data_IF_751646150423
#
_entry.id   IF_751646150423
#
_cell.length_a   1.000
_cell.length_b   1.000
_cell.length_c   1.000
_cell.angle_alpha   90.00
_cell.angle_beta   90.00
_cell.angle_gamma   90.00
#
_symmetry.space_group_name_H-M   'P 1'
#
loop_
_entity.id
_entity.type
_entity.pdbx_description
1 polymer ?
#
# COMPACT_ATOMS: atom_id res chain seq x y z
N UNK A 1 18.13 14.17 -17.19
CA UNK A 1 18.34 16.16 -16.17
C UNK A 1 18.63 16.84 -17.42
N UNK A 2 17.89 17.57 -17.37
CA UNK A 2 18.32 18.72 -18.38
C UNK A 2 19.69 19.49 -18.03
N UNK A 3 20.80 20.17 -19.01
CA UNK A 3 21.92 20.33 -18.46
C UNK A 3 21.74 22.05 -17.69
N UNK A 4 22.61 22.76 -16.79
CA UNK A 4 22.29 23.99 -16.20
C UNK A 4 22.99 24.98 -16.94
N UNK A 5 23.71 24.74 -17.88
CA UNK A 5 24.52 25.32 -19.06
C UNK A 5 23.95 26.16 -19.84
N UNK A 6 22.40 25.27 -20.48
CA UNK A 6 21.72 25.47 -21.72
C UNK A 6 20.86 25.95 -20.92
N UNK A 7 19.86 25.31 -19.80
CA UNK A 7 18.50 25.71 -19.15
C UNK A 7 18.54 26.09 -18.05
N UNK A 8 19.49 27.27 -18.26
CA UNK A 8 19.41 27.96 -16.64
C UNK A 8 17.95 28.37 -15.77
N UNK A 9 17.28 28.99 -16.86
CA UNK A 9 15.66 29.37 -16.04
C UNK A 9 14.38 28.14 -16.53
N UNK A 10 13.93 28.74 -15.64
CA UNK A 10 12.08 27.77 -15.96
C UNK A 10 12.01 27.75 -17.20
N UNK A 11 11.81 28.86 -17.86
CA UNK A 11 11.10 29.42 -19.03
C UNK A 11 11.85 28.37 -20.41
N UNK A 12 13.21 28.29 -19.86
CA UNK A 12 13.57 27.57 -21.03
C UNK A 12 13.47 26.21 -20.94
N UNK A 13 13.51 25.80 -19.75
CA UNK A 13 13.18 24.64 -18.84
C UNK A 13 11.61 24.06 -19.81
N UNK A 14 10.80 25.25 -19.34
CA UNK A 14 9.32 24.50 -19.90
C UNK A 14 9.17 24.70 -21.28
N UNK A 15 10.20 26.04 -22.57
CA UNK A 15 9.87 25.86 -23.67
C UNK A 15 10.35 24.70 -24.51
N UNK A 16 11.42 23.27 -23.58
CA UNK A 16 11.80 22.70 -23.92
C UNK A 16 10.83 21.54 -23.78
N UNK A 17 10.49 21.55 -22.66
CA UNK A 17 9.15 20.22 -22.61
C UNK A 17 8.39 20.33 -23.77
N UNK A 18 7.57 21.59 -23.68
CA UNK A 18 6.34 22.31 -24.64
C UNK A 18 6.69 21.83 -26.37
N UNK A 19 7.79 22.31 -26.41
CA UNK A 19 8.63 21.98 -27.83
C UNK A 19 8.87 20.21 -27.88
N UNK A 20 8.85 19.47 -27.21
CA UNK A 20 9.04 17.74 -26.84
C UNK A 20 8.03 17.14 -26.44
N UNK A 21 7.14 17.94 -26.13
CA UNK A 21 5.69 17.30 -26.19
C UNK A 21 4.78 17.53 -27.44
N UNK A 22 4.93 18.51 -28.04
CA UNK A 22 4.33 19.00 -29.06
C UNK A 22 5.13 18.02 -30.23
N UNK A 23 6.67 17.76 -30.44
CA UNK A 23 7.01 16.56 -31.21
C UNK A 23 6.99 15.26 -31.22
N UNK A 24 6.41 14.61 -30.16
CA UNK A 24 6.52 13.62 -29.30
C UNK A 24 4.63 13.65 -30.04
N UNK A 25 3.85 14.27 -29.67
CA UNK A 25 2.53 14.37 -29.91
C UNK A 25 1.92 13.64 -31.49
N UNK A 26 2.97 14.72 -32.47
CA UNK A 26 2.70 14.24 -33.64
C UNK A 26 3.03 12.78 -34.35
N UNK A 27 3.56 11.76 -33.54
CA UNK A 27 3.58 10.42 -33.60
C UNK A 27 2.08 9.61 -33.42
N UNK A 28 1.68 8.99 -34.62
CA UNK A 28 0.45 8.38 -34.60
C UNK A 28 0.26 7.26 -33.22
N UNK A 29 1.12 6.74 -33.06
CA UNK A 29 1.21 6.12 -32.27
C UNK A 29 1.11 6.66 -30.16
N UNK A 30 1.37 7.53 -30.36
CA UNK A 30 1.07 8.71 -28.99
C UNK A 30 -0.54 9.36 -28.78
N UNK A 31 -0.68 8.79 -27.91
CA UNK A 31 -2.39 9.35 -27.43
C UNK A 31 -2.27 10.83 -27.35
N UNK A 32 -1.49 10.83 -26.08
CA UNK A 32 -0.97 12.09 -25.02
C UNK A 32 0.20 12.12 -24.70
N UNK A 33 0.87 12.89 -24.19
CA UNK A 33 2.45 13.48 -23.70
C UNK A 33 2.50 14.56 -22.90
N UNK A 34 3.11 14.70 -21.90
CA UNK A 34 3.06 15.49 -21.06
C UNK A 34 4.61 15.01 -19.96
N UNK A 35 4.80 15.91 -19.00
CA UNK A 35 5.54 15.53 -17.90
C UNK A 35 6.15 15.88 -16.47
N UNK A 36 6.63 15.35 -15.81
CA UNK A 36 6.52 16.03 -14.55
C UNK A 36 7.37 15.90 -13.76
N UNK A 37 8.17 16.46 -12.80
CA UNK A 37 9.74 16.50 -11.94
C UNK A 37 9.08 15.02 -10.81
N UNK A 38 7.88 14.89 -10.91
CA UNK A 38 7.27 13.62 -9.84
C UNK A 38 6.21 12.83 -10.63
N UNK A 39 6.12 11.57 -10.39
CA UNK A 39 4.92 10.35 -11.19
C UNK A 39 4.65 10.06 -10.10
N UNK A 40 3.38 8.77 -9.63
CA UNK A 40 2.86 8.19 -9.30
C UNK A 40 3.90 7.23 -8.92
N UNK A 41 3.98 6.51 -7.60
CA UNK A 41 4.52 5.27 -7.24
C UNK A 41 6.29 5.47 -7.28
N UNK A 42 6.83 6.93 -7.48
CA UNK A 42 8.08 7.39 -7.50
C UNK A 42 9.36 7.01 -6.45
N UNK A 43 8.62 6.64 -5.31
CA UNK A 43 9.10 6.41 -4.11
C UNK A 43 10.21 7.97 -2.98
N UNK A 44 9.88 9.11 -3.97
CA UNK A 44 10.26 10.32 -3.35
C UNK A 44 9.49 11.25 -2.57
N UNK A 45 9.98 11.04 -1.38
CA UNK A 45 9.20 12.09 -0.38
C UNK A 45 9.67 12.95 -0.50
N UNK A 46 8.88 14.21 -0.73
CA UNK A 46 8.75 15.49 -0.79
C UNK A 46 8.23 15.62 0.21
N UNK A 47 9.18 16.56 0.62
CA UNK A 47 8.66 17.64 2.77
C UNK A 47 8.67 19.37 1.95
N UNK A 48 7.60 19.89 1.72
CA UNK A 48 7.07 20.91 1.62
C UNK A 48 6.19 21.51 2.75
N UNK A 49 6.71 22.55 3.26
CA UNK A 49 5.63 22.98 4.05
C UNK A 49 4.85 23.90 3.43
N UNK A 50 3.23 23.78 3.35
CA UNK A 50 2.27 24.55 3.38
C UNK A 50 1.77 25.16 3.70
N UNK A 51 0.80 26.61 3.80
CA UNK A 51 0.73 27.67 4.30
C UNK A 51 -0.58 28.37 3.63
N UNK A 52 -2.07 28.56 4.16
CA UNK A 52 -3.22 29.05 3.60
C UNK A 52 -2.92 30.85 3.44
N UNK A 53 -3.28 31.33 3.13
CA UNK A 53 -3.34 32.80 2.92
C UNK A 53 -4.43 33.19 3.65
N UNK A 54 -3.81 34.41 4.50
CA UNK A 54 -4.30 34.76 5.73
C UNK A 54 -4.29 34.31 6.95
N UNK A 55 -3.08 33.16 7.29
CA UNK A 55 -3.37 32.84 8.28
C UNK A 55 -2.01 32.77 9.05
N UNK A 56 -1.41 33.58 9.92
CA UNK A 56 -0.54 33.61 10.50
C UNK A 56 0.53 32.35 10.77
N UNK A 57 1.76 32.48 10.66
CA UNK A 57 2.65 30.76 11.06
C UNK A 57 2.88 30.84 12.39
N UNK A 58 2.79 31.70 13.21
CA UNK A 58 2.80 31.97 15.02
C UNK A 58 1.96 30.75 15.14
N UNK A 59 2.53 29.49 15.85
CA UNK A 59 1.82 28.89 16.52
C UNK A 59 1.44 27.31 15.60
N UNK A 60 2.25 26.97 14.28
CA UNK A 60 2.35 26.22 13.69
C UNK A 60 3.58 25.34 14.52
N UNK A 61 3.50 24.62 15.10
CA UNK A 61 4.84 23.70 15.66
C UNK A 61 4.91 22.83 14.42
N UNK A 62 4.10 22.08 13.82
CA UNK A 62 4.20 21.09 12.73
C UNK A 62 3.38 21.18 11.21
N UNK A 63 4.22 22.24 10.45
CA UNK A 63 3.03 22.60 9.51
C UNK A 63 2.61 21.23 8.60
N UNK A 64 1.64 21.22 6.97
CA UNK A 64 1.72 20.04 6.34
C UNK A 64 2.46 19.76 5.63
N UNK A 65 3.45 18.66 5.77
CA UNK A 65 4.50 18.07 4.66
C UNK A 65 3.71 17.40 3.73
N UNK A 66 3.84 18.57 2.30
CA UNK A 66 3.26 17.83 1.56
C UNK A 66 3.89 18.04 0.27
N UNK A 67 3.98 16.98 -1.13
CA UNK A 67 3.90 16.87 -2.16
C UNK A 67 3.75 17.86 -3.18
N UNK A 68 5.10 18.71 -3.90
CA UNK A 68 4.78 19.80 -4.40
C UNK A 68 5.06 19.44 -6.10
N UNK A 69 5.06 18.67 -7.08
CA UNK A 69 5.21 18.11 -8.34
C UNK A 69 4.80 19.53 -9.06
N UNK A 70 5.99 20.32 -9.81
CA UNK A 70 5.97 20.40 -11.13
C UNK A 70 5.35 19.97 -12.76
N UNK A 71 4.41 20.50 -13.06
CA UNK A 71 3.48 19.59 -13.78
C UNK A 71 3.48 20.60 -15.35
N UNK A 72 3.69 19.90 -16.32
CA UNK A 72 3.60 20.21 -17.67
C UNK A 72 2.01 20.05 -18.19
N UNK A 73 1.18 20.84 -19.12
CA UNK A 73 -0.22 20.96 -19.45
C UNK A 73 -0.15 19.94 -20.19
N UNK A 74 -0.99 19.42 -19.85
CA UNK A 74 -2.00 18.01 -19.76
C UNK A 74 -1.42 16.59 -19.30
N UNK A 75 -1.08 16.79 -18.11
CA UNK A 75 -0.69 15.82 -17.17
C UNK A 75 -1.44 15.23 -16.31
N UNK A 76 -2.34 15.73 -16.16
CA UNK A 76 -3.50 14.92 -15.12
C UNK A 76 -3.91 13.84 -16.63
N UNK A 77 -4.37 15.03 -17.41
CA UNK A 77 -5.02 13.86 -18.56
C UNK A 77 -4.09 12.41 -19.24
N UNK A 78 -3.00 12.61 -19.25
CA UNK A 78 -2.30 11.26 -19.41
C UNK A 78 -2.24 10.60 -18.30
N UNK A 79 -2.16 11.01 -16.96
CA UNK A 79 -2.17 10.22 -16.24
C UNK A 79 -4.00 9.68 -15.42
N UNK A 80 -5.09 10.20 -16.47
CA UNK A 80 -6.60 10.16 -16.27
C UNK A 80 -6.62 10.54 -14.96
N UNK A 81 -6.00 11.95 -14.28
CA UNK A 81 -6.52 12.37 -12.67
C UNK A 81 -7.60 13.23 -12.77
N UNK A 82 -8.70 13.20 -12.40
CA UNK A 82 -10.12 14.18 -12.47
C UNK A 82 -9.53 15.16 -11.63
N UNK A 83 -9.83 16.08 -12.58
CA UNK A 83 -9.66 17.63 -12.14
C UNK A 83 -11.09 18.60 -12.13
N UNK A 84 -11.72 18.89 -10.60
CA UNK A 84 -12.51 20.03 -10.41
C UNK A 84 -11.97 21.26 -10.69
N UNK A 85 -12.42 22.10 -11.57
CA UNK A 85 -12.28 23.25 -11.64
C UNK A 85 -11.03 23.34 -12.90
N UNK A 86 -10.08 23.94 -12.88
CA UNK A 86 -8.95 24.40 -14.18
C UNK A 86 -7.90 23.33 -13.82
N UNK A 87 -7.49 22.92 -14.79
CA UNK A 87 -5.77 22.40 -14.47
C UNK A 87 -4.84 23.70 -15.41
N UNK A 88 -3.58 23.39 -14.85
CA UNK A 88 -2.74 24.51 -15.76
C UNK A 88 -2.82 23.97 -17.38
N UNK A 89 -2.28 25.23 -17.91
CA UNK A 89 -2.78 25.57 -19.44
C UNK A 89 -1.47 26.36 -20.00
N UNK A 90 -0.76 25.92 -21.09
CA UNK A 90 0.31 26.24 -21.93
C UNK A 90 -0.04 27.95 -22.12
N UNK A 91 -0.98 28.72 -22.53
CA UNK A 91 -0.96 29.80 -22.74
C UNK A 91 -1.24 30.33 -21.25
N UNK A 92 -0.93 30.20 -20.43
CA UNK A 92 -0.66 31.03 -19.02
C UNK A 92 0.56 31.41 -18.94
N UNK A 93 0.88 32.73 -18.36
CA UNK A 93 2.12 33.16 -18.74
C UNK A 93 1.68 34.31 -17.40
N UNK A 94 2.97 34.02 -16.29
CA UNK A 94 2.58 34.83 -14.81
C UNK A 94 1.59 34.57 -14.07
N UNK A 95 0.47 34.18 -14.08
CA UNK A 95 -0.78 33.61 -13.49
C UNK A 95 -1.09 32.25 -13.42
N UNK A 96 -0.06 31.35 -13.06
CA UNK A 96 -0.57 30.00 -12.87
C UNK A 96 -0.74 29.81 -11.99
N UNK A 97 -2.15 29.07 -11.63
CA UNK A 97 -2.58 29.11 -10.10
C UNK A 97 -2.00 27.55 -10.32
N UNK A 98 -2.24 26.73 -8.84
CA UNK A 98 -1.75 25.62 -8.63
C UNK A 98 -3.29 24.65 -8.32
N UNK A 99 -2.73 23.56 -8.59
CA UNK A 99 -3.75 22.63 -8.08
C UNK A 99 -3.71 21.42 -7.04
N UNK A 100 -4.42 21.40 -6.26
CA UNK A 100 -4.41 20.53 -5.15
C UNK A 100 -4.84 19.11 -4.89
N UNK A 101 -4.44 17.99 -4.45
CA UNK A 101 -4.97 16.81 -4.36
C UNK A 101 -6.48 16.96 -3.47
N UNK A 102 -6.84 16.29 -3.29
CA UNK A 102 -8.31 15.97 -2.62
C UNK A 102 -7.90 16.04 -1.44
N UNK A 103 -7.65 14.80 -1.12
CA UNK A 103 -6.67 14.69 0.44
C UNK A 103 -6.04 16.12 1.11
N UNK A 104 -5.31 17.05 0.49
CA UNK A 104 -4.91 18.20 0.66
C UNK A 104 -6.09 19.39 1.22
N UNK A 105 -7.31 19.33 0.09
CA UNK A 105 -8.20 20.10 -0.09
C UNK A 105 -8.88 20.01 1.08
N UNK A 106 -9.36 18.63 1.41
CA UNK A 106 -10.30 18.51 2.72
C UNK A 106 -9.66 18.71 3.98
N UNK A 107 -7.92 18.57 3.99
CA UNK A 107 -7.15 19.02 5.73
C UNK A 107 -7.07 20.65 5.39
N UNK A 108 -6.69 21.33 4.41
CA UNK A 108 -6.67 23.02 4.36
C UNK A 108 -8.40 23.60 5.04
N UNK A 109 -9.36 23.20 4.29
CA UNK A 109 -10.96 23.72 3.96
C UNK A 109 -11.79 22.61 4.10
N UNK A 110 -11.60 22.08 5.25
CA UNK A 110 -12.64 21.28 5.53
C UNK A 110 -14.29 21.99 5.70
N UNK A 111 -15.12 20.92 5.05
CA UNK A 111 -16.01 21.91 4.40
C UNK A 111 -16.37 22.98 3.56
N UNK A 112 -15.44 23.51 3.38
CA UNK A 112 -15.42 24.79 2.03
C UNK A 112 -14.72 24.13 0.85
N UNK A 113 -14.91 25.27 -0.20
CA UNK A 113 -14.20 25.06 -1.35
C UNK A 113 -13.09 25.56 -1.22
N UNK A 114 -12.11 25.09 -2.29
CA UNK A 114 -11.13 24.95 -1.94
C UNK A 114 -10.43 25.89 -3.28
N UNK A 115 -11.08 25.85 -4.30
CA UNK A 115 -11.27 26.60 -5.79
C UNK A 115 -11.11 28.21 -5.03
N UNK A 116 -10.02 28.89 -5.64
CA UNK A 116 -10.25 30.23 -5.25
C UNK A 116 -9.57 30.83 -3.98
N UNK A 117 -8.91 29.88 -3.26
CA UNK A 117 -8.21 29.97 -2.38
C UNK A 117 -6.75 30.21 -2.37
N UNK A 118 -6.19 31.43 -1.59
CA UNK A 118 -4.52 31.13 -1.67
C UNK A 118 -3.40 30.17 -0.95
N UNK A 119 -2.54 29.47 -1.57
CA UNK A 119 -1.87 29.15 -0.90
C UNK A 119 0.22 28.94 -0.86
N UNK A 120 0.74 29.08 -0.07
CA UNK A 120 2.08 29.43 -0.29
C UNK A 120 3.04 28.16 0.35
N UNK A 121 4.40 28.28 -0.65
CA UNK A 121 5.08 27.01 0.03
C UNK A 121 6.32 27.59 0.20
N UNK A 122 7.15 27.30 1.47
CA UNK A 122 8.36 27.78 2.33
C UNK A 122 7.81 29.67 2.73
N UNK A 123 8.37 30.12 3.43
CA UNK A 123 8.58 31.43 4.14
C UNK A 123 7.41 31.76 5.03
N UNK A 124 7.61 33.58 5.22
CA UNK A 124 6.35 34.21 5.34
C UNK A 124 5.81 35.00 4.17
N UNK A 125 4.38 35.87 4.00
CA UNK A 125 3.78 36.79 3.07
C UNK A 125 3.63 35.99 1.88
N UNK A 126 3.81 37.40 1.01
CA UNK A 126 3.08 37.03 -0.52
C UNK A 126 4.44 36.64 -1.29
N UNK A 127 4.70 36.03 -2.78
CA UNK A 127 3.46 35.81 -3.34
C UNK A 127 2.57 34.54 -3.01
N UNK A 128 1.69 34.55 -3.11
CA UNK A 128 0.53 32.96 -3.08
C UNK A 128 -0.41 32.57 -4.47
N UNK A 129 -0.08 31.49 -4.88
CA UNK A 129 -0.39 31.00 -5.69
C UNK A 129 -1.66 30.58 -5.31
N UNK A 130 -3.05 30.98 -6.34
CA UNK A 130 -4.28 30.73 -6.58
C UNK A 130 -4.42 29.06 -6.52
N UNK A 131 -5.29 28.67 -6.01
CA UNK A 131 -5.98 27.11 -6.18
C UNK A 131 -6.93 27.59 -7.27
N UNK A 132 -6.83 26.86 -8.32
CA UNK A 132 -7.40 26.90 -9.77
C UNK A 132 -8.75 25.83 -10.06
N UNK A 133 -7.67 24.50 -9.20
CA UNK A 133 -8.03 23.34 -9.58
C UNK A 133 -8.48 22.04 -8.38
N UNK A 134 -8.58 21.10 -8.26
CA UNK A 134 -8.69 20.36 -7.14
C UNK A 134 -8.42 19.10 -7.61
N UNK A 135 -7.75 18.47 -8.06
CA UNK A 135 -7.19 16.63 -8.61
C UNK A 135 -7.64 16.10 -7.61
N UNK A 136 -8.50 14.69 -8.01
CA UNK A 136 -8.67 13.22 -7.30
C UNK A 136 -7.07 12.78 -7.14
N UNK A 137 -7.47 11.86 -5.92
CA UNK A 137 -6.05 11.45 -4.88
C UNK A 137 -5.33 10.24 -5.53
N UNK A 138 -3.67 10.49 -5.43
CA UNK A 138 -3.24 9.36 -6.44
C UNK A 138 -2.28 8.90 -5.20
N UNK A 139 -2.32 8.04 -5.15
CA UNK A 139 -1.10 7.10 -4.43
C UNK A 139 0.60 7.23 -4.72
N UNK A 140 1.06 7.76 -3.69
CA UNK A 140 2.80 7.90 -4.37
C UNK A 140 3.52 6.99 -3.34
N UNK A 141 3.25 6.45 -2.34
CA UNK A 141 4.31 5.80 -1.51
C UNK A 141 3.16 4.10 -1.31
N UNK A 142 2.91 3.25 -2.42
CA UNK A 142 2.08 2.17 -2.32
C UNK A 142 0.60 1.69 -1.25
N UNK A 143 0.18 0.92 -1.90
CA UNK A 143 -1.13 1.49 -1.63
C UNK A 143 -1.63 1.22 -0.06
N UNK A 144 -0.32 0.59 1.00
CA UNK A 144 -0.47 0.54 2.07
C UNK A 144 -1.02 2.05 2.67
N UNK A 145 -0.25 3.30 2.31
CA UNK A 145 -0.16 4.44 2.96
C UNK A 145 -1.50 5.28 2.69
N UNK A 146 -2.06 6.07 3.29
CA UNK A 146 -3.36 7.29 2.52
C UNK A 146 -2.57 7.89 1.21
N UNK A 147 -3.67 8.40 0.11
CA UNK A 147 -3.58 9.15 -0.71
C UNK A 147 -2.18 10.11 -0.39
N UNK A 148 -1.96 10.71 -1.52
CA UNK A 148 -0.72 11.88 -0.82
C UNK A 148 -1.15 12.98 -1.06
N UNK A 149 -0.79 14.32 0.17
CA UNK A 149 -1.13 15.45 -0.29
C UNK A 149 -0.24 15.53 -0.98
N UNK A 150 -1.23 16.48 -2.08
CA UNK A 150 0.06 17.38 -3.00
C UNK A 150 -0.60 18.62 -3.54
N UNK A 151 0.40 18.88 -3.81
CA UNK A 151 0.28 20.59 -4.57
C UNK A 151 0.89 20.81 -6.04
N UNK A 152 -0.10 20.55 -7.14
CA UNK A 152 0.60 20.62 -8.35
C UNK A 152 0.94 22.21 -9.04
N UNK A 153 2.25 22.88 -8.91
CA UNK A 153 2.68 23.74 -9.28
C UNK A 153 2.72 23.75 -11.51
N UNK A 154 2.49 24.55 -11.83
CA UNK A 154 3.06 24.26 -13.36
C UNK A 154 4.11 24.07 -13.80
N UNK A 155 4.52 23.99 -14.58
CA UNK A 155 6.11 24.10 -15.11
C UNK A 155 6.47 25.49 -14.95
N UNK A 156 5.94 26.29 -15.56
CA UNK A 156 5.99 27.44 -15.95
C UNK A 156 5.37 28.19 -14.54
N UNK A 157 6.69 28.46 -13.52
CA UNK A 157 6.17 29.74 -12.43
C UNK A 157 5.81 31.14 -12.76
N UNK A 158 5.39 31.83 -12.19
CA UNK A 158 4.78 33.48 -12.05
C UNK A 158 6.84 33.95 -11.09
N UNK A 159 7.20 34.67 -11.98
CA UNK A 159 8.40 35.90 -11.36
C UNK A 159 8.49 36.25 -9.98
N UNK A 160 9.80 35.52 -9.02
CA UNK A 160 9.67 35.96 -7.86
C UNK A 160 8.90 34.05 -6.92
N UNK A 161 8.34 33.44 -7.88
CA UNK A 161 7.47 32.24 -6.91
C UNK A 161 8.55 31.84 -5.54
N UNK A 162 7.84 31.21 -5.03
CA UNK A 162 9.02 30.45 -3.51
C UNK A 162 9.04 29.18 -4.12
N UNK A 163 9.19 28.83 -5.29
CA UNK A 163 9.92 27.44 -5.92
C UNK A 163 11.35 27.46 -6.00
N UNK A 164 11.87 26.59 -5.21
CA UNK A 164 13.70 26.26 -5.69
C UNK A 164 13.66 26.28 -7.08
N UNK A 165 13.87 26.81 -7.87
CA UNK A 165 14.51 27.35 -8.82
C UNK A 165 13.81 26.42 -10.28
N UNK A 166 14.62 26.01 -11.68
CA UNK A 166 13.98 25.43 -12.46
C UNK A 166 13.90 23.89 -12.39
N UNK A 167 12.97 23.58 -12.51
CA UNK A 167 13.17 21.85 -12.64
C UNK A 167 13.51 21.32 -13.48
N UNK A 168 14.81 20.85 -13.87
CA UNK A 168 15.14 20.15 -14.56
C UNK A 168 15.33 18.44 -14.60
N UNK A 169 15.06 18.33 -13.63
CA UNK A 169 14.74 16.53 -13.30
C UNK A 169 13.13 16.67 -13.87
N UNK A 170 13.22 16.57 -14.77
CA UNK A 170 11.77 15.76 -15.45
C UNK A 170 11.39 14.76 -15.60
N UNK A 171 10.35 14.01 -15.74
CA UNK A 171 9.81 12.88 -16.36
C UNK A 171 9.22 12.95 -17.54
N UNK A 172 8.98 12.75 -18.78
CA UNK A 172 7.81 12.45 -19.55
C UNK A 172 7.40 11.50 -19.56
N UNK A 173 6.08 11.58 -19.25
CA UNK A 173 5.01 10.58 -19.47
C UNK A 173 4.13 10.60 -20.88
N UNK A 174 4.03 9.36 -21.15
CA UNK A 174 3.55 9.29 -22.68
C UNK A 174 2.31 8.13 -22.34
N UNK A 175 1.52 8.69 -22.94
CA UNK A 175 -0.09 7.37 -23.52
C UNK A 175 -0.04 7.01 -24.72
N UNK A 176 0.33 5.94 -24.65
CA UNK A 176 0.24 4.96 -26.56
C UNK A 176 -0.99 4.56 -26.67
N UNK A 177 -1.16 4.84 -27.92
CA UNK A 177 -2.24 4.11 -28.55
C UNK A 177 -2.57 2.77 -28.65
N UNK A 178 -1.15 2.04 -28.39
CA UNK A 178 -1.00 0.50 -28.51
C UNK A 178 -1.29 0.06 -27.79
N UNK A 179 -1.40 -1.28 -27.70
CA UNK A 179 -1.07 -2.17 -26.58
C UNK A 179 -0.09 -2.44 -25.72
N UNK A 180 1.21 -2.16 -26.35
CA UNK A 180 2.04 -2.63 -25.79
C UNK A 180 3.16 -1.28 -26.16
N UNK A 181 3.27 -0.55 -24.65
CA UNK A 181 4.11 0.81 -24.96
C UNK A 181 5.34 0.69 -24.91
N UNK A 182 5.94 -0.62 -25.21
CA UNK A 182 8.13 -0.73 -25.52
C UNK A 182 7.95 -0.83 -26.52
N UNK A 183 7.10 -0.63 -27.72
CA UNK A 183 7.53 -0.33 -28.78
C UNK A 183 7.40 0.67 -29.69
N UNK A 184 6.93 2.07 -28.62
CA UNK A 184 7.02 3.14 -28.81
C UNK A 184 8.46 3.57 -28.71
N UNK A 185 9.10 3.11 -27.86
CA UNK A 185 10.32 3.58 -26.98
C UNK A 185 11.22 3.89 -28.08
N UNK A 186 11.51 3.18 -29.22
CA UNK A 186 12.24 3.40 -30.28
C UNK A 186 12.53 4.61 -31.01
N UNK A 187 11.13 5.29 -31.52
CA UNK A 187 10.55 6.09 -31.87
C UNK A 187 10.70 7.61 -31.50
N UNK A 188 10.65 7.56 -30.10
CA UNK A 188 10.79 8.74 -29.09
C UNK A 188 12.25 9.05 -28.66
N UNK A 189 13.06 8.15 -29.12
CA UNK A 189 14.74 8.56 -29.07
C UNK A 189 15.32 8.90 -30.66
N UNK A 190 14.66 9.01 -31.72
CA UNK A 190 15.48 10.34 -32.35
C UNK A 190 14.54 11.18 -32.56
N UNK A 191 13.44 11.30 -31.40
CA UNK A 191 13.07 13.06 -31.42
C UNK A 191 13.51 13.73 -29.98
N UNK A 192 13.88 13.12 -29.07
CA UNK A 192 14.81 13.09 -28.25
C UNK A 192 16.04 14.06 -29.10
N UNK A 193 17.19 13.10 -29.55
CA UNK A 193 18.38 13.67 -29.79
C UNK A 193 18.00 14.65 -30.95
N UNK A 194 17.07 14.74 -32.04
CA UNK A 194 16.93 16.10 -32.76
C UNK A 194 16.84 17.24 -32.13
N UNK A 195 15.82 17.56 -30.94
CA UNK A 195 15.95 18.53 -30.11
C UNK A 195 17.03 18.78 -29.03
N UNK A 196 17.99 18.13 -28.39
CA UNK A 196 19.25 17.91 -27.99
C UNK A 196 19.96 16.56 -27.67
N UNK A 197 20.78 16.57 -28.11
CA UNK A 197 21.26 15.59 -28.43
C UNK A 197 22.01 15.12 -27.05
N UNK A 198 22.49 15.90 -26.21
CA UNK A 198 23.20 16.07 -25.03
C UNK A 198 21.76 15.49 -23.68
N UNK A 199 20.73 15.38 -24.03
CA UNK A 199 19.84 14.73 -23.18
C UNK A 199 19.64 13.12 -23.32
N UNK A 200 20.04 12.40 -22.30
CA UNK A 200 19.76 11.28 -22.09
C UNK A 200 18.24 10.49 -21.98
N UNK A 201 18.05 9.77 -22.49
CA UNK A 201 17.10 9.01 -22.66
C UNK A 201 17.17 7.69 -21.46
N UNK A 202 16.91 7.76 -20.53
CA UNK A 202 16.76 6.80 -19.09
C UNK A 202 15.95 6.63 -18.07
N UNK A 203 16.19 5.76 -17.40
CA UNK A 203 14.75 5.33 -16.49
C UNK A 203 13.45 5.12 -17.46
N UNK A 204 13.48 4.62 -18.88
CA UNK A 204 12.57 4.26 -19.28
C UNK A 204 11.52 3.08 -18.37
N UNK A 205 9.90 3.64 -18.03
CA UNK A 205 9.09 2.56 -17.71
C UNK A 205 7.96 2.46 -18.18
N UNK A 206 7.38 1.15 -17.95
CA UNK A 206 6.37 1.04 -18.65
C UNK A 206 5.30 1.30 -17.07
N UNK A 207 4.47 1.89 -17.21
CA UNK A 207 3.35 2.40 -16.01
C UNK A 207 2.69 0.81 -15.23
N UNK A 208 2.22 0.28 -16.05
CA UNK A 208 1.89 -1.72 -15.64
C UNK A 208 2.91 -2.09 -14.40
N UNK A 209 4.04 -2.17 -15.66
CA UNK A 209 5.11 -2.88 -14.23
C UNK A 209 5.71 -2.34 -13.17
N UNK A 210 5.69 -0.43 -12.96
CA UNK A 210 5.96 -0.06 -11.97
C UNK A 210 4.91 -0.01 -10.98
N UNK A 211 3.60 -0.12 -11.07
CA UNK A 211 2.69 -0.68 -10.23
C UNK A 211 2.58 -2.22 -9.97
N UNK A 212 2.72 -2.69 -10.88
CA UNK A 212 3.30 -4.50 -10.43
C UNK A 212 4.41 -4.39 -9.22
N UNK A 213 5.76 -4.00 -9.65
CA UNK A 213 6.76 -3.79 -8.66
C UNK A 213 6.52 -2.98 -7.36
N UNK A 214 5.72 -2.09 -7.51
CA UNK A 214 5.12 -1.35 -6.16
C UNK A 214 4.00 -2.81 -5.47
N UNK A 215 3.89 -3.31 -5.84
CA UNK A 215 2.61 -4.21 -5.15
C UNK A 215 3.69 -6.00 -5.14
N UNK A 216 4.86 -6.25 -5.36
CA UNK A 216 5.36 -7.22 -5.58
C UNK A 216 6.03 -6.57 -3.74
N UNK A 217 6.98 -5.87 -3.82
CA UNK A 217 7.51 -5.28 -2.49
C UNK A 217 6.67 -5.35 -1.38
N UNK A 218 5.75 -4.97 -1.44
CA UNK A 218 4.43 -5.47 -0.28
C UNK A 218 4.28 -6.94 -0.56
N UNK A 219 4.26 -7.97 -1.43
CA UNK A 219 4.28 -9.32 -1.31
C UNK A 219 5.45 -9.83 -0.76
N UNK A 220 6.74 -9.45 -0.76
CA UNK A 220 7.64 -10.15 -0.20
C UNK A 220 7.76 -10.12 1.81
N UNK A 221 7.05 -9.42 2.30
CA UNK A 221 6.67 -9.17 3.43
C UNK A 221 5.79 -10.39 3.81
N UNK A 222 4.48 -9.79 3.07
CA UNK A 222 3.47 -11.58 3.22
C UNK A 222 3.75 -12.35 3.07
N UNK A 223 4.58 -12.98 1.96
CA UNK A 223 5.11 -13.80 2.01
C UNK A 223 6.02 -15.02 2.56
N UNK A 224 6.92 -13.82 3.14
CA UNK A 224 7.28 -14.50 5.09
C UNK A 224 6.48 -14.23 5.81
N UNK A 225 5.68 -13.43 6.46
CA UNK A 225 4.08 -13.31 7.86
C UNK A 225 3.57 -14.45 7.00
N UNK A 226 3.46 -15.04 6.18
CA UNK A 226 2.39 -16.38 5.47
C UNK A 226 3.36 -17.23 6.08
N UNK A 227 4.68 -17.60 5.78
CA UNK A 227 5.33 -18.72 5.86
C UNK A 227 5.60 -19.00 7.55
N UNK A 228 5.51 -17.67 8.33
CA UNK A 228 5.86 -17.94 9.43
C UNK A 228 4.44 -17.48 10.10
N UNK A 229 3.22 -17.89 9.84
CA UNK A 229 2.00 -18.20 10.51
C UNK A 229 1.54 -19.43 9.95
N UNK A 230 2.26 -20.12 8.92
CA UNK A 230 1.94 -21.57 8.58
C UNK A 230 2.94 -22.83 9.45
N UNK A 231 4.12 -21.82 9.22
CA UNK A 231 5.08 -22.52 10.59
C UNK A 231 4.34 -22.70 12.04
N UNK A 232 3.79 -20.99 12.37
CA UNK A 232 3.11 -21.28 14.05
C UNK A 232 2.21 -22.38 14.20
N UNK A 233 1.28 -22.55 12.61
CA UNK A 233 0.05 -23.04 13.08
C UNK A 233 0.16 -24.76 12.93
N UNK A 234 1.80 -25.33 12.58
CA UNK A 234 2.22 -26.98 12.22
C UNK A 234 2.68 -26.89 13.23
N UNK A 235 3.30 -25.76 14.19
CA UNK A 235 4.16 -26.47 15.48
C UNK A 235 2.66 -26.12 16.72
N UNK A 236 1.59 -25.17 16.47
CA UNK A 236 0.38 -25.61 17.60
C UNK A 236 -0.15 -27.06 17.17
N UNK A 237 -0.46 -27.26 16.02
CA UNK A 237 -0.94 -28.61 15.80
C UNK A 237 0.07 -30.00 16.73
N UNK A 238 0.86 -29.61 16.20
CA UNK A 238 2.20 -30.81 16.81
C UNK A 238 2.35 -30.71 18.36
N UNK A 239 2.09 -29.58 18.92
CA UNK A 239 2.33 -29.73 20.13
C UNK A 239 0.66 -29.61 20.60
N UNK A 240 -0.66 -29.35 20.13
CA UNK A 240 -2.12 -30.27 20.76
C UNK A 240 -1.89 -31.23 20.52
N UNK A 241 -1.27 -31.93 19.72
CA UNK A 241 -1.46 -33.76 19.44
C UNK A 241 -0.71 -34.08 20.53
N UNK A 242 0.44 -33.35 20.53
CA UNK A 242 1.19 -33.94 21.53
C UNK A 242 0.56 -34.30 22.60
N UNK A 243 0.06 -32.99 23.35
CA UNK A 243 -0.61 -32.63 24.74
C UNK A 243 -1.23 -33.57 24.76
N UNK A 244 -2.59 -33.54 24.03
CA UNK A 244 -3.42 -34.38 23.93
C UNK A 244 -3.48 -35.92 24.06
N UNK A 245 -2.44 -36.43 23.11
CA UNK A 245 -2.23 -38.07 23.52
C UNK A 245 -1.79 -38.34 24.64
N UNK A 246 -0.52 -37.43 24.90
CA UNK A 246 0.01 -37.80 26.14
C UNK A 246 -0.93 -37.73 27.56
N UNK A 247 -1.87 -36.84 27.18
CA UNK A 247 -3.31 -36.82 28.47
C UNK A 247 -3.95 -38.03 28.02
N UNK A 248 -3.77 -38.68 27.17
CA UNK A 248 -5.63 -39.99 26.88
C UNK A 248 -4.62 -41.10 27.42
N UNK A 249 -3.27 -41.28 26.68
CA UNK A 249 -2.16 -42.30 27.12
C UNK A 249 -1.72 -42.45 28.65
N UNK A 250 -1.48 -41.50 29.70
CA UNK A 250 -1.65 -41.24 30.90
C UNK A 250 -2.63 -41.72 31.58
N UNK A 251 -3.77 -41.68 30.89
CA UNK A 251 -5.11 -42.09 31.78
C UNK A 251 -5.76 -43.84 31.27
N UNK A 252 -4.68 -44.21 30.58
CA UNK A 252 -5.09 -45.61 30.05
C UNK A 252 -5.09 -47.15 31.16
N UNK A 253 -4.55 -46.79 32.09
CA UNK A 253 -4.76 -48.30 33.49
C UNK A 253 -5.89 -47.44 33.79
N UNK A 254 -6.61 -46.10 34.39
CA UNK A 254 -7.55 -45.62 34.58
C UNK A 254 -8.93 -46.35 33.68
N UNK A 255 -8.73 -45.92 32.79
CA UNK A 255 -9.62 -46.49 31.55
C UNK A 255 -9.97 -48.23 31.81
N UNK A 256 -8.38 -48.78 31.41
CA UNK A 256 -8.70 -50.49 31.44
C UNK A 256 -8.97 -50.88 32.59
N UNK A 257 -8.97 -50.42 33.98
CA UNK A 257 -10.09 -50.60 35.48
C UNK A 257 -11.32 -50.25 34.92
N UNK A 258 -11.59 -49.05 34.59
CA UNK A 258 -13.20 -48.88 34.30
C UNK A 258 -13.90 -49.67 33.06
N UNK A 259 -12.86 -50.49 32.35
CA UNK A 259 -13.35 -51.52 31.35
C UNK A 259 -13.43 -53.00 32.00
N UNK A 260 -12.59 -53.04 33.12
CA UNK A 260 -13.09 -54.35 34.20
C UNK A 260 -13.64 -54.36 34.79
N UNK A 261 -14.41 -53.49 35.44
CA UNK A 261 -15.31 -53.42 35.54
C UNK A 261 -16.78 -53.65 35.41
N UNK A 262 -16.56 -53.60 33.76
CA UNK A 262 -18.07 -53.30 33.13
C UNK A 262 -18.56 -52.33 32.51
N UNK A 263 -17.80 -51.38 32.32
CA UNK A 263 -18.37 -49.91 31.48
C UNK A 263 -18.24 -50.32 30.04
N UNK A 264 -18.92 -49.52 29.38
CA UNK A 264 -19.61 -49.58 28.50
C UNK A 264 -18.20 -49.06 27.28
N UNK A 265 -17.31 -49.65 26.54
CA UNK A 265 -16.53 -48.72 25.79
C UNK A 265 -16.88 -47.20 25.19
N UNK A 266 -18.00 -47.15 24.72
CA UNK A 266 -18.86 -45.92 24.33
C UNK A 266 -18.71 -44.86 25.24
N UNK A 267 -19.13 -45.33 26.54
CA UNK A 267 -19.25 -44.48 27.13
C UNK A 267 -18.41 -43.79 27.92
N UNK A 268 -16.59 -44.56 27.74
CA UNK A 268 -15.85 -44.03 27.97
C UNK A 268 -15.09 -43.17 27.05
N UNK A 269 -15.19 -43.80 25.97
CA UNK A 269 -14.53 -42.98 24.57
C UNK A 269 -15.74 -41.34 24.38
N UNK A 270 -16.57 -41.19 24.82
CA UNK A 270 -17.93 -39.94 24.75
C UNK A 270 -17.26 -39.34 25.97
N UNK A 271 -16.97 -39.58 26.87
CA UNK A 271 -15.84 -39.14 28.22
C UNK A 271 -15.00 -38.15 27.70
N UNK A 272 -14.30 -39.20 27.02
CA UNK A 272 -12.50 -38.30 26.81
C UNK A 272 -12.42 -37.60 25.55
N UNK A 273 -14.14 -37.70 24.70
CA UNK A 273 -13.92 -36.96 23.61
C UNK A 273 -14.21 -35.45 24.35
N UNK A 274 -15.62 -35.77 25.02
CA UNK A 274 -15.86 -34.48 26.22
C UNK A 274 -15.08 -33.36 26.28
N UNK A 275 -14.17 -34.14 27.35
CA UNK A 275 -12.99 -34.00 27.92
C UNK A 275 -11.83 -33.25 26.98
N UNK A 276 -11.18 -33.41 26.52
CA UNK A 276 -10.86 -33.15 25.03
C UNK A 276 -11.52 -31.78 24.17
N UNK A 277 -12.64 -31.87 24.22
CA UNK A 277 -13.13 -30.83 23.40
C UNK A 277 -13.42 -30.03 24.07
N UNK A 278 -13.33 -30.12 25.38
CA UNK A 278 -13.62 -28.72 26.12
C UNK A 278 -12.50 -28.04 26.58
N UNK A 279 -11.50 -28.54 26.43
CA UNK A 279 -10.26 -28.09 26.20
C UNK A 279 -9.58 -27.31 25.26
N UNK A 280 -10.11 -27.83 23.98
CA UNK A 280 -9.79 -27.05 22.72
C UNK A 280 -10.98 -26.39 22.36
N UNK A 281 -11.89 -26.06 22.80
CA UNK A 281 -12.97 -25.03 23.03
C UNK A 281 -12.43 -23.95 24.08
N UNK A 282 -11.54 -24.19 25.31
CA UNK A 282 -11.39 -23.33 25.74
C UNK A 282 -10.25 -22.54 25.35
N UNK A 283 -9.13 -22.99 24.63
CA UNK A 283 -8.22 -23.38 24.16
C UNK A 283 -7.95 -22.29 23.35
N UNK A 284 -9.10 -22.67 22.24
CA UNK A 284 -9.83 -21.80 21.02
C UNK A 284 -10.33 -20.21 21.35
N UNK A 285 -11.24 -20.48 22.30
CA UNK A 285 -11.89 -18.93 22.65
C UNK A 285 -10.95 -17.97 23.28
N UNK A 286 -10.05 -18.62 24.07
CA UNK A 286 -8.73 -17.91 24.94
C UNK A 286 -8.13 -17.08 23.03
N UNK A 287 -7.40 -17.83 22.89
CA UNK A 287 -6.90 -17.82 21.62
C UNK A 287 -7.30 -16.60 20.57
N UNK A 288 -8.69 -16.76 20.40
CA UNK A 288 -8.95 -15.58 19.59
C UNK A 288 -9.86 -14.56 20.19
N UNK A 289 -10.11 -14.30 21.32
CA UNK A 289 -10.23 -13.08 21.93
C UNK A 289 -8.21 -12.61 22.10
N UNK A 290 -7.58 -13.31 22.37
CA UNK A 290 -6.14 -12.98 22.44
C UNK A 290 -5.35 -12.01 21.49
N UNK A 291 -6.12 -12.99 19.67
CA UNK A 291 -6.05 -12.66 18.24
C UNK A 291 -6.48 -11.32 18.11
N UNK A 292 -7.62 -11.96 18.89
CA UNK A 292 -8.25 -9.97 18.40
C UNK A 292 -7.82 -8.82 18.89
N UNK A 293 -7.20 -8.69 20.02
CA UNK A 293 -7.09 -7.85 20.95
C UNK A 293 -5.89 -7.59 20.28
N UNK A 294 -4.37 -8.25 20.01
CA UNK A 294 -3.69 -8.38 19.58
C UNK A 294 -3.83 -7.34 18.13
N UNK A 295 -4.50 -7.53 17.15
CA UNK A 295 -5.42 -6.90 15.94
C UNK A 295 -5.68 -5.52 16.35
N UNK A 296 -5.88 -4.89 17.09
CA UNK A 296 -5.98 -3.79 17.96
C UNK A 296 -4.45 -2.65 18.15
N UNK A 297 -3.41 -3.65 18.64
CA UNK A 297 -2.32 -3.22 18.57
C UNK A 297 -1.70 -2.89 17.33
N UNK A 298 -1.62 -3.95 16.48
CA UNK A 298 -0.70 -3.89 15.26
C UNK A 298 -1.69 -3.05 13.99
N UNK A 299 -2.84 -2.76 14.16
CA UNK A 299 -3.58 -1.98 13.46
C UNK A 299 -2.76 -0.87 13.04
N UNK A 300 -2.37 -0.17 14.19
CA UNK A 300 -1.47 0.79 14.05
C UNK A 300 -0.17 1.33 13.42
N UNK A 301 -0.17 -0.13 12.77
CA UNK A 301 1.02 -0.32 12.51
C UNK A 301 1.18 -1.10 10.73
N UNK A 302 -0.43 -1.50 10.66
CA UNK A 302 -1.01 -1.89 9.01
C UNK A 302 -1.61 -1.11 8.38
N UNK A 303 -1.27 0.03 7.75
CA UNK A 303 -2.10 1.05 7.15
C UNK A 303 -2.91 0.07 5.87
N UNK A 304 -3.82 -0.10 5.77
CA UNK A 304 -4.38 -0.02 4.63
C UNK A 304 -5.03 -1.90 4.51
N UNK A 305 -4.64 -2.65 5.79
CA UNK A 305 -5.38 -4.29 5.36
C UNK A 305 -6.71 -4.08 6.76
N UNK A 306 -7.65 -4.45 6.04
CA UNK A 306 -8.59 -4.60 6.86
C UNK A 306 -8.43 -5.70 8.18
N UNK A 307 -8.35 -5.09 9.43
CA UNK A 307 -7.96 -5.71 10.04
C UNK A 307 -8.51 -7.00 10.49
N UNK A 308 -9.80 -7.13 10.42
CA UNK A 308 -10.35 -8.45 10.49
C UNK A 308 -10.62 -8.83 9.00
N UNK A 309 -10.19 -10.19 8.58
CA UNK A 309 -10.64 -11.06 8.52
C UNK A 309 -11.45 -12.49 8.40
N UNK A 310 -12.92 -12.61 8.92
CA UNK A 310 -13.66 -13.29 9.56
C UNK A 310 -13.23 -14.94 8.90
N UNK A 311 -13.02 -14.57 7.32
CA UNK A 311 -12.23 -15.82 6.65
C UNK A 311 -11.24 -16.98 7.30
N UNK A 312 -10.32 -15.54 7.51
CA UNK A 312 -8.73 -16.47 8.23
C UNK A 312 -9.00 -17.31 9.33
N UNK A 313 -10.25 -16.37 10.63
CA UNK A 313 -10.20 -16.63 11.36
C UNK A 313 -10.90 -18.12 11.80
N UNK A 314 -12.55 -18.33 10.68
CA UNK A 314 -12.96 -19.45 10.90
C UNK A 314 -12.50 -20.66 10.29
N UNK A 315 -11.19 -20.19 9.38
CA UNK A 315 -10.25 -21.39 8.66
C UNK A 315 -9.04 -22.19 9.76
N UNK A 316 -9.02 -21.10 10.27
CA UNK A 316 -7.87 -21.62 11.38
C UNK A 316 -7.93 -22.33 12.16
N UNK A 317 -9.21 -21.53 12.75
CA UNK A 317 -10.41 -22.51 14.00
C UNK A 317 -10.61 -23.77 13.70
N UNK A 318 -11.53 -23.84 12.88
CA UNK A 318 -11.81 -25.07 12.24
C UNK A 318 -10.62 -26.57 11.91
N UNK A 319 -9.46 -25.90 10.96
CA UNK A 319 -8.27 -26.56 11.12
C UNK A 319 -7.94 -27.47 12.76
N UNK A 320 -7.50 -26.19 13.68
CA UNK A 320 -7.30 -26.42 14.89
C UNK A 320 -8.27 -27.63 15.39
N UNK A 321 -9.27 -27.23 15.34
CA UNK A 321 -10.48 -27.99 16.13
C UNK A 321 -10.08 -29.51 15.41
N UNK A 322 -10.11 -29.44 13.88
CA UNK A 322 -10.18 -30.69 12.82
C UNK A 322 -8.67 -31.73 13.95
N UNK A 323 -7.85 -30.81 14.10
CA UNK A 323 -6.19 -31.58 14.48
C UNK A 323 -6.75 -32.25 16.19
N UNK A 324 -7.60 -31.10 16.72
CA UNK A 324 -7.80 -31.29 18.09
C UNK A 324 -8.51 -32.80 18.41
N UNK A 325 -9.54 -32.52 17.32
CA UNK A 325 -10.30 -33.83 17.50
C UNK A 325 -9.96 -35.59 17.24
N UNK A 326 -8.96 -35.33 15.64
CA UNK A 326 -7.69 -36.59 15.55
C UNK A 326 -7.10 -36.84 16.43
N UNK A 327 -6.31 -35.78 17.49
CA UNK A 327 -5.47 -35.99 18.09
C UNK A 327 -6.15 -36.89 19.64
N UNK A 328 -7.13 -36.79 19.47
CA UNK A 328 -8.27 -37.03 20.82
C UNK A 328 -8.94 -38.71 20.75
N UNK A 329 -9.20 -38.38 19.26
CA UNK A 329 -10.14 -39.90 18.78
C UNK A 329 -9.32 -40.74 18.55
N UNK A 330 -7.65 -40.25 17.55
CA UNK A 330 -7.45 -41.63 17.46
C UNK A 330 -6.77 -42.37 18.66
N UNK A 331 -6.62 -41.65 19.75
CA UNK A 331 -5.60 -42.56 20.53
C UNK A 331 -6.62 -43.00 21.61
N UNK A 332 -7.98 -42.58 21.51
CA UNK A 332 -9.19 -43.55 22.24
C UNK A 332 -9.69 -44.94 21.54
N UNK A 333 -9.51 -44.31 20.10
CA UNK A 333 -9.96 -44.93 19.59
C UNK A 333 -8.94 -46.93 19.96
N UNK A 334 -7.61 -46.60 19.31
CA UNK A 334 -6.44 -47.41 19.50
C UNK A 334 -6.69 -47.70 21.34
N UNK A 335 -6.81 -47.21 21.94
CA UNK A 335 -6.89 -47.70 23.99
C UNK A 335 -8.17 -48.60 24.01
N UNK A 336 -9.20 -48.46 23.17
CA UNK A 336 -10.29 -49.09 23.45
C UNK A 336 -10.40 -50.10 22.44
N UNK A 337 -9.01 -50.75 21.87
CA UNK A 337 -8.92 -51.95 21.26
C UNK A 337 -7.91 -52.52 21.70
N UNK A 338 -7.24 -51.94 22.74
CA UNK A 338 -6.01 -52.55 23.94
C UNK A 338 -7.10 -54.12 24.13
N UNK A 339 -6.21 -55.26 24.37
CA UNK A 339 -6.70 -56.33 25.22
C UNK A 339 -6.30 -55.86 26.36
N UNK A 340 -7.68 -56.26 27.73
CA UNK A 340 -7.39 -55.72 28.89
C UNK A 340 -6.48 -56.99 29.64
N UNK A 341 -6.22 -57.80 28.65
CA UNK A 341 -5.02 -58.96 29.36
C UNK A 341 -3.09 -58.65 29.37
N UNK A 342 -3.31 -57.53 28.15
CA UNK A 342 -1.99 -57.11 27.56
C UNK A 342 -1.77 -55.96 28.76
N UNK A 343 -2.52 -55.22 29.16
CA UNK A 343 -2.25 -54.07 29.93
C UNK A 343 -1.89 -54.33 31.39
N UNK A 344 -2.11 -55.35 32.14
CA UNK A 344 -2.02 -56.01 33.31
C UNK A 344 -0.67 -57.00 33.31
N UNK A 345 0.23 -57.13 32.27
CA UNK A 345 0.94 -57.53 32.03
C UNK A 345 2.30 -56.71 32.19
N UNK A 346 2.35 -55.72 31.25
CA UNK A 346 3.75 -54.15 31.42
C UNK A 346 3.76 -53.94 32.36
N UNK A 347 3.57 -54.43 34.09
CA UNK A 347 4.11 -54.02 35.17
C UNK A 347 5.60 -55.03 34.87
#
# INVERSE_FOLDING_TARGET
>A
MLPRVRYASEQQVATYHDTLAGALQALPEIEVVSAANSTPLDGNDGCTAVFMEGRPLAGIDNPPCVDTPRVAPGYFDVLRIPVRGRAPDRSETGDSGAVVSEALARRLWPGEEAIGKGIRVNGDGPPYYRVIGVAGDVRRNGFEKPPAETVYFPIRSRDGAPLCGAPRAMRVVIRTRTANAGDVVPQVRPVLASLDPTVPMANVRILTDVVSESMAQSSFTTTLLMLAAFLAVVLSAVGLYGVIAYGVMSRQSELGVRLALGARPGVVRLMLVREVLLLVLAGLSIGTVAALSSTRWIAGLLYGVTPHDPATYVSVTAFLLGVGLVAGFVPAWRGSQVDPLIALRSE
#
